data_IF_537640770077
#
_entry.id   IF_537640770077
#
_cell.length_a   1.000
_cell.length_b   1.000
_cell.length_c   1.000
_cell.angle_alpha   90.00
_cell.angle_beta   90.00
_cell.angle_gamma   90.00
#
_symmetry.space_group_name_H-M   'P 1'
#
loop_
_entity.id
_entity.type
_entity.pdbx_description
1 polymer ?
#
# COMPACT_ATOMS: atom_id res chain seq x y z
N UNK A 1 22.00 -23.69 11.64
CA UNK A 1 20.69 -24.12 12.29
C UNK A 1 19.66 -22.74 11.78
N UNK A 2 19.50 -21.84 10.94
CA UNK A 2 19.17 -20.02 10.85
C UNK A 2 18.47 -20.51 9.52
N UNK A 3 18.68 -21.47 8.26
CA UNK A 3 18.14 -21.79 7.31
C UNK A 3 16.43 -22.59 7.69
N UNK A 4 16.60 -22.74 8.93
CA UNK A 4 15.20 -23.21 9.08
C UNK A 4 13.98 -21.80 9.15
N UNK A 5 14.61 -20.90 10.00
CA UNK A 5 13.56 -19.57 9.64
C UNK A 5 13.39 -19.15 8.61
N UNK A 6 14.87 -19.13 7.84
CA UNK A 6 14.59 -18.65 6.08
C UNK A 6 13.72 -19.91 5.00
N UNK A 7 13.34 -21.30 5.62
CA UNK A 7 12.51 -21.47 5.08
C UNK A 7 11.31 -22.06 5.65
N UNK A 8 11.10 -21.60 6.73
CA UNK A 8 9.60 -21.13 7.09
C UNK A 8 9.37 -20.11 6.51
N UNK A 9 9.89 -18.56 6.27
CA UNK A 9 10.26 -17.81 5.16
C UNK A 9 9.02 -18.19 3.99
N UNK A 10 10.20 -18.71 3.47
CA UNK A 10 10.15 -19.01 2.07
C UNK A 10 8.60 -19.82 1.80
N UNK A 11 8.43 -20.57 2.43
CA UNK A 11 7.19 -21.91 2.42
C UNK A 11 6.37 -21.32 2.78
N UNK A 12 6.29 -20.22 4.05
CA UNK A 12 4.65 -19.13 4.32
C UNK A 12 4.57 -18.11 3.01
N UNK A 13 5.34 -17.74 2.18
CA UNK A 13 5.20 -16.63 1.39
C UNK A 13 5.23 -17.44 -0.12
N UNK A 14 5.66 -18.95 -0.19
CA UNK A 14 4.85 -19.20 -1.06
C UNK A 14 3.18 -19.68 -1.22
N UNK A 15 3.15 -19.81 0.15
CA UNK A 15 1.69 -20.56 0.33
C UNK A 15 0.86 -19.16 0.10
N UNK A 16 1.18 -17.97 0.01
CA UNK A 16 0.73 -16.60 0.26
C UNK A 16 0.71 -16.38 -1.26
N UNK A 17 1.71 -16.76 -2.36
CA UNK A 17 1.71 -16.29 -3.84
C UNK A 17 0.67 -17.45 -4.41
N UNK A 18 0.28 -18.58 -3.89
CA UNK A 18 -0.26 -20.02 -3.95
C UNK A 18 -1.90 -19.25 -3.59
N UNK A 19 -2.08 -18.42 -2.56
CA UNK A 19 -3.50 -18.31 -2.40
C UNK A 19 -4.66 -18.83 -3.20
N UNK A 20 -4.81 -18.77 -4.21
CA UNK A 20 -5.91 -18.94 -5.60
C UNK A 20 -5.75 -20.67 -5.68
N UNK A 21 -4.94 -20.89 -6.42
CA UNK A 21 -4.66 -22.62 -6.06
C UNK A 21 -5.25 -23.47 -5.12
N UNK A 22 -4.64 -22.89 -3.52
CA UNK A 22 -4.83 -23.32 -2.40
C UNK A 22 -6.14 -23.05 -2.09
N UNK A 23 -6.98 -21.79 -2.58
CA UNK A 23 -7.89 -21.65 -1.68
C UNK A 23 -8.35 -21.62 -0.53
N UNK A 24 -6.94 -20.84 -0.17
CA UNK A 24 -6.87 -20.38 1.52
C UNK A 24 -6.28 -18.78 1.54
N UNK A 25 -7.13 -18.22 2.21
CA UNK A 25 -6.96 -16.98 2.25
C UNK A 25 -5.32 -16.47 2.96
N UNK A 26 -4.57 -15.63 2.40
CA UNK A 26 -3.67 -15.40 2.02
C UNK A 26 -3.07 -14.94 3.66
N UNK A 27 -4.03 -14.47 4.67
CA UNK A 27 -3.82 -14.13 6.08
C UNK A 27 -3.54 -15.09 6.93
N UNK A 28 -3.96 -16.34 6.64
CA UNK A 28 -3.45 -17.42 7.29
C UNK A 28 -2.32 -17.72 7.20
N UNK A 29 -1.64 -17.93 5.79
CA UNK A 29 -0.12 -18.77 5.88
C UNK A 29 0.63 -17.88 6.22
N UNK A 30 0.35 -15.96 6.29
CA UNK A 30 1.26 -14.86 6.81
C UNK A 30 1.29 -15.19 8.29
N UNK A 31 0.04 -15.16 8.76
CA UNK A 31 0.18 -15.59 10.59
C UNK A 31 0.80 -16.63 11.05
N UNK A 32 0.72 -17.65 10.16
CA UNK A 32 1.31 -18.99 10.57
C UNK A 32 2.70 -18.38 10.79
N UNK A 33 2.58 -18.41 9.63
CA UNK A 33 4.24 -17.96 9.06
C UNK A 33 5.17 -16.80 10.64
N UNK A 34 4.52 -16.27 10.64
CA UNK A 34 5.09 -15.01 11.36
C UNK A 34 5.46 -15.79 12.85
N UNK A 35 4.31 -16.45 13.42
CA UNK A 35 4.10 -16.96 14.44
C UNK A 35 5.22 -18.19 14.64
N UNK A 36 5.55 -18.94 13.57
CA UNK A 36 6.48 -20.50 13.58
C UNK A 36 7.95 -19.49 13.88
N UNK A 37 8.36 -17.93 12.91
CA UNK A 37 9.44 -17.27 12.95
C UNK A 37 9.98 -17.21 14.23
N UNK A 38 8.76 -16.29 14.87
CA UNK A 38 9.24 -16.02 16.44
C UNK A 38 9.30 -17.20 17.16
N UNK A 39 8.48 -18.23 17.03
CA UNK A 39 8.64 -19.26 17.95
C UNK A 39 9.87 -19.92 18.01
N UNK A 40 10.33 -20.21 16.73
CA UNK A 40 11.87 -21.10 16.42
C UNK A 40 12.69 -19.67 17.03
N UNK A 41 12.41 -18.62 16.82
CA UNK A 41 13.79 -17.75 17.30
C UNK A 41 13.34 -18.00 18.89
N UNK A 42 12.78 -17.73 19.75
CA UNK A 42 12.60 -17.81 20.91
C UNK A 42 13.08 -19.13 21.39
N UNK A 43 12.76 -20.29 21.28
CA UNK A 43 13.41 -21.61 21.48
C UNK A 43 14.49 -21.63 21.44
N UNK A 44 15.11 -21.08 20.09
CA UNK A 44 16.89 -21.63 19.56
C UNK A 44 17.15 -20.45 20.44
N UNK A 45 17.38 -19.10 20.46
CA UNK A 45 17.54 -17.80 21.23
C UNK A 45 17.95 -18.68 22.82
N UNK A 46 16.83 -19.51 23.61
CA UNK A 46 17.34 -20.00 24.85
C UNK A 46 18.22 -21.26 25.05
N UNK A 47 18.27 -22.01 23.49
CA UNK A 47 18.82 -22.99 23.35
C UNK A 47 20.12 -22.44 23.22
N UNK A 48 20.85 -21.64 22.82
CA UNK A 48 22.00 -21.18 22.58
C UNK A 48 22.43 -21.23 20.99
N UNK A 49 21.22 -21.67 20.02
CA UNK A 49 20.96 -21.65 18.68
C UNK A 49 21.20 -20.19 17.74
N UNK A 50 20.75 -19.53 18.22
CA UNK A 50 20.49 -18.43 17.27
C UNK A 50 20.93 -17.07 18.73
N UNK A 51 21.79 -16.30 17.88
CA UNK A 51 22.08 -14.94 18.42
C UNK A 51 20.79 -13.58 17.82
N UNK A 52 20.88 -12.67 18.59
CA UNK A 52 18.91 -11.95 18.23
C UNK A 52 20.48 -10.15 18.07
N UNK A 53 19.34 -9.42 17.22
CA UNK A 53 20.42 -8.11 17.25
C UNK A 53 19.06 -6.99 17.52
N UNK A 54 19.40 -6.63 18.04
CA UNK A 54 18.44 -5.25 18.90
C UNK A 54 18.22 -3.90 17.65
N UNK A 55 16.94 -3.09 17.59
CA UNK A 55 17.09 -2.12 17.15
C UNK A 55 18.28 -1.33 17.62
N UNK A 56 19.04 -1.29 18.11
CA UNK A 56 19.78 -0.61 18.17
C UNK A 56 21.61 -1.36 17.29
N UNK A 57 20.70 -2.14 16.62
CA UNK A 57 22.24 -3.19 15.85
C UNK A 57 23.10 -4.05 17.21
N UNK A 58 23.11 -3.59 18.16
CA UNK A 58 23.80 -4.42 19.04
C UNK A 58 23.23 -5.58 18.99
N UNK A 59 23.95 -7.01 18.72
CA UNK A 59 23.89 -8.37 18.93
C UNK A 59 24.05 -9.20 20.09
N UNK A 60 23.36 -10.02 20.87
CA UNK A 60 23.21 -10.45 22.03
C UNK A 60 22.45 -12.03 21.82
N UNK A 61 23.15 -12.67 22.91
CA UNK A 61 22.91 -14.05 23.18
C UNK A 61 22.34 -14.63 24.52
N UNK A 62 21.83 -15.23 24.39
CA UNK A 62 21.13 -16.12 26.02
C UNK A 62 22.17 -16.39 26.92
N UNK A 63 23.59 -17.60 25.84
CA UNK A 63 24.83 -18.36 26.73
C UNK A 63 25.06 -17.01 27.41
N UNK A 64 25.25 -15.66 26.56
CA UNK A 64 26.07 -15.19 27.64
C UNK A 64 25.36 -13.72 28.15
N UNK A 65 24.21 -13.78 28.68
CA UNK A 65 23.33 -12.60 28.92
C UNK A 65 22.11 -13.25 30.10
N UNK A 66 21.83 -14.34 29.31
CA UNK A 66 20.95 -15.86 30.26
C UNK A 66 19.47 -14.42 30.84
N UNK A 67 18.97 -14.33 31.79
CA UNK A 67 17.59 -13.66 31.91
C UNK A 67 17.61 -12.03 31.38
N UNK A 68 18.70 -11.44 31.37
CA UNK A 68 18.56 -10.11 31.09
C UNK A 68 18.45 -10.01 29.22
N UNK A 69 19.17 -10.98 28.66
CA UNK A 69 18.99 -11.57 26.89
C UNK A 69 17.87 -11.84 26.05
N UNK A 70 16.81 -12.63 27.83
CA UNK A 70 15.32 -12.83 27.60
C UNK A 70 14.70 -11.58 27.55
N UNK A 71 14.76 -10.71 28.55
CA UNK A 71 14.47 -9.45 28.32
C UNK A 71 14.12 -8.28 26.93
N UNK A 72 16.06 -8.54 26.77
CA UNK A 72 16.37 -7.67 25.22
C UNK A 72 15.65 -8.33 24.45
N UNK A 73 15.50 -9.71 24.42
CA UNK A 73 14.47 -10.88 23.38
C UNK A 73 13.07 -10.31 23.56
N UNK A 74 12.38 -10.22 24.47
CA UNK A 74 10.71 -10.04 24.53
C UNK A 74 10.69 -8.15 23.89
N UNK A 75 11.83 -7.17 24.50
CA UNK A 75 11.54 -5.85 24.40
C UNK A 75 11.78 -5.98 22.63
N UNK A 76 12.48 -6.34 22.40
CA UNK A 76 12.59 -6.26 20.63
C UNK A 76 11.78 -6.89 19.62
N UNK A 77 11.43 -7.90 20.67
CA UNK A 77 9.69 -8.90 20.19
C UNK A 77 8.81 -7.50 20.16
N UNK A 78 8.46 -6.56 21.38
CA UNK A 78 7.57 -5.87 21.41
C UNK A 78 7.76 -4.70 20.66
N UNK A 79 8.95 -4.17 20.63
CA UNK A 79 9.38 -3.02 19.90
C UNK A 79 8.72 -3.25 18.18
N UNK A 80 8.83 -4.28 17.73
CA UNK A 80 8.62 -4.49 16.43
C UNK A 80 7.22 -4.53 16.31
N UNK A 81 6.47 -5.36 17.43
CA UNK A 81 4.82 -5.51 17.77
C UNK A 81 4.39 -3.81 17.58
N UNK A 82 5.43 -2.97 18.41
CA UNK A 82 4.73 -1.31 18.37
C UNK A 82 4.82 -0.73 16.75
N UNK A 83 5.84 -0.52 16.18
CA UNK A 83 5.98 -0.31 15.09
C UNK A 83 4.96 -1.08 14.19
N UNK A 84 4.90 -2.24 13.98
CA UNK A 84 3.50 -3.16 13.40
C UNK A 84 2.25 -1.92 13.51
N UNK A 85 1.91 -2.15 15.07
CA UNK A 85 0.80 -1.59 15.34
C UNK A 85 0.55 -0.22 14.99
N UNK A 86 1.60 0.73 15.13
CA UNK A 86 1.35 1.85 14.45
C UNK A 86 0.78 2.12 13.16
N UNK A 87 1.42 0.72 12.19
CA UNK A 87 1.06 1.04 10.97
C UNK A 87 -0.76 0.72 10.97
N UNK A 88 -0.77 -0.95 11.24
CA UNK A 88 -2.21 -0.97 11.79
C UNK A 88 -3.07 -0.24 12.48
N UNK A 89 -2.66 0.43 13.14
CA UNK A 89 -4.13 1.65 13.51
C UNK A 89 -4.34 2.90 12.69
N UNK A 90 -2.89 2.89 12.07
CA UNK A 90 -2.87 4.19 11.03
C UNK A 90 -4.03 3.25 10.18
N UNK A 91 -3.54 2.64 9.58
CA UNK A 91 -4.50 1.80 8.43
C UNK A 91 -6.20 1.85 8.81
N UNK A 92 -6.73 1.38 10.14
CA UNK A 92 -7.98 0.94 10.57
C UNK A 92 -8.73 2.72 10.57
N UNK A 93 -7.53 3.25 10.84
CA UNK A 93 -8.08 4.76 10.99
C UNK A 93 -8.87 5.25 9.99
N UNK A 94 -7.75 5.48 8.64
CA UNK A 94 -7.77 5.40 7.17
C UNK A 94 -9.21 5.12 6.59
N UNK A 95 -9.46 3.57 6.68
CA UNK A 95 -10.28 2.59 6.14
C UNK A 95 -11.57 2.98 6.80
N UNK A 96 -11.74 3.02 7.83
CA UNK A 96 -12.53 3.46 8.97
C UNK A 96 -13.75 4.78 8.35
N UNK A 97 -12.52 6.29 7.91
CA UNK A 97 -12.98 7.01 7.54
C UNK A 97 -13.49 6.79 6.18
N UNK A 98 -12.96 6.23 5.42
CA UNK A 98 -13.26 6.50 4.27
C UNK A 98 -14.71 5.35 3.58
N UNK A 99 -14.76 4.07 4.37
CA UNK A 99 -16.09 3.23 4.63
C UNK A 99 -17.34 4.51 5.43
N UNK A 100 -16.74 5.25 6.38
CA UNK A 100 -18.18 6.28 6.42
C UNK A 100 -18.31 7.13 5.45
N UNK A 101 -17.29 7.66 4.22
CA UNK A 101 -17.34 8.53 3.42
C UNK A 101 -18.79 7.69 2.72
N UNK A 102 -18.27 6.31 2.21
CA UNK A 102 -19.03 5.45 0.99
C UNK A 102 -20.61 5.00 2.20
N UNK A 103 -20.68 4.74 3.14
CA UNK A 103 -21.92 4.75 3.62
C UNK A 103 -22.74 5.79 3.57
N UNK A 104 -22.07 6.91 3.86
CA UNK A 104 -23.00 8.46 3.37
C UNK A 104 -23.08 8.76 1.39
N UNK A 105 -22.64 8.00 0.98
CA UNK A 105 -22.37 7.93 -0.41
C UNK A 105 -21.61 9.19 -1.24
N UNK A 106 -20.82 9.39 -0.17
CA UNK A 106 -20.18 10.65 -0.70
C UNK A 106 -19.21 10.22 -1.67
N UNK A 107 -18.76 9.38 -2.53
CA UNK A 107 -18.07 9.23 -4.16
C UNK A 107 -18.97 9.22 -4.81
N UNK A 108 -20.20 9.02 -5.04
CA UNK A 108 -21.34 9.14 -5.84
C UNK A 108 -21.32 10.69 -6.31
N UNK A 109 -20.69 11.61 -5.54
CA UNK A 109 -20.56 13.36 -5.71
C UNK A 109 -19.67 13.29 -7.08
N UNK A 110 -18.56 12.04 -6.81
CA UNK A 110 -17.65 11.94 -8.06
C UNK A 110 -18.34 12.07 -9.71
N UNK A 111 -19.59 10.77 -9.42
CA UNK A 111 -20.17 11.04 -10.60
C UNK A 111 -20.47 12.03 -11.36
N UNK A 112 -20.77 13.11 -10.26
CA UNK A 112 -20.81 14.65 -10.99
C UNK A 112 -19.95 14.99 -12.05
N UNK A 113 -18.33 14.22 -11.64
CA UNK A 113 -16.98 15.34 -12.86
C UNK A 113 -17.01 14.56 -13.67
N UNK A 114 -18.41 13.43 -14.27
CA UNK A 114 -18.00 12.33 -15.46
C UNK A 114 -19.32 12.99 -15.87
N UNK A 115 -18.82 13.20 -17.12
CA UNK A 115 -20.74 13.79 -18.28
C UNK A 115 -19.87 13.72 -19.63
N UNK A 116 -19.15 12.67 -19.68
CA UNK A 116 -18.29 12.56 -21.17
C UNK A 116 -19.13 11.24 -21.41
N UNK A 117 -19.43 10.95 -23.05
CA UNK A 117 -19.78 9.86 -23.81
C UNK A 117 -18.28 9.59 -24.50
N UNK A 118 -17.38 10.42 -24.87
CA UNK A 118 -16.20 9.70 -25.27
C UNK A 118 -15.51 8.89 -24.30
N UNK A 119 -14.69 7.64 -24.97
CA UNK A 119 -14.19 6.42 -24.04
C UNK A 119 -13.07 7.23 -23.85
N UNK A 120 -12.46 7.92 -24.79
CA UNK A 120 -11.21 8.60 -24.57
C UNK A 120 -10.91 9.48 -23.85
N UNK A 121 -12.31 9.75 -23.73
CA UNK A 121 -12.26 11.25 -22.73
C UNK A 121 -12.78 10.56 -20.97
N UNK A 122 -13.49 9.76 -21.26
CA UNK A 122 -13.71 9.04 -19.97
C UNK A 122 -12.57 8.31 -19.08
N UNK A 123 -11.81 7.75 -20.07
CA UNK A 123 -10.16 6.63 -19.82
C UNK A 123 -9.54 8.43 -19.08
N UNK A 124 -9.30 9.46 -19.37
CA UNK A 124 -8.68 10.22 -18.69
C UNK A 124 -8.98 10.76 -17.42
N UNK A 125 -10.38 10.95 -17.40
CA UNK A 125 -11.05 11.36 -16.37
C UNK A 125 -11.27 10.75 -15.14
N UNK A 126 -11.39 9.37 -15.27
CA UNK A 126 -11.25 8.59 -14.63
C UNK A 126 -10.06 7.71 -14.05
N UNK A 127 -8.65 8.44 -15.26
CA UNK A 127 -7.14 7.96 -14.38
C UNK A 127 -6.58 9.47 -13.92
N UNK A 128 -7.23 10.28 -13.94
CA UNK A 128 -7.00 11.40 -13.32
C UNK A 128 -7.51 11.46 -12.02
N UNK A 129 -8.77 10.99 -11.95
CA UNK A 129 -9.55 10.67 -10.90
C UNK A 129 -8.79 9.73 -9.50
N UNK A 130 -8.08 8.20 -10.23
CA UNK A 130 -7.62 7.28 -9.56
C UNK A 130 -6.40 8.07 -8.99
N UNK A 131 -5.50 8.78 -10.10
CA UNK A 131 -4.23 9.44 -9.87
C UNK A 131 -4.79 10.37 -8.00
N UNK A 132 -5.21 11.53 -8.60
CA UNK A 132 -5.37 12.04 -7.59
C UNK A 132 -6.57 11.54 -5.92
N UNK A 133 -7.03 10.98 -5.94
CA UNK A 133 -7.50 9.51 -5.01
C UNK A 133 -7.05 9.42 -4.15
N UNK A 134 -6.24 8.44 -5.14
CA UNK A 134 -5.10 7.56 -4.58
C UNK A 134 -4.09 7.81 -3.69
N UNK A 135 -3.35 9.50 -4.11
CA UNK A 135 -2.75 10.01 -2.91
C UNK A 135 -3.64 10.94 -2.04
N UNK A 136 -4.59 10.15 -1.66
CA UNK A 136 -5.60 11.19 -0.53
C UNK A 136 -5.80 10.06 0.58
N UNK A 137 -6.17 8.78 -0.19
CA UNK A 137 -6.65 7.67 0.32
C UNK A 137 -5.62 6.58 0.53
N UNK A 138 -5.86 5.33 0.15
CA UNK A 138 -5.05 4.64 -0.18
C UNK A 138 -5.36 4.14 -1.63
N UNK A 139 -4.66 2.97 -2.24
CA UNK A 139 -4.67 2.90 -3.24
C UNK A 139 -5.57 1.35 -4.37
N UNK A 140 -6.04 0.78 -2.68
CA UNK A 140 -6.74 -0.49 -2.59
C UNK A 140 -8.25 0.02 -2.72
N UNK A 141 -8.15 1.31 -2.02
CA UNK A 141 -9.91 1.85 -1.35
C UNK A 141 -10.16 2.52 -2.73
N UNK A 142 -9.12 3.57 -3.24
CA UNK A 142 -9.33 4.46 -4.50
C UNK A 142 -9.64 3.30 -5.91
N UNK A 143 -9.14 2.13 -6.06
CA UNK A 143 -9.55 0.96 -7.08
C UNK A 143 -11.24 0.75 -7.16
N UNK A 144 -11.43 -0.03 -5.68
CA UNK A 144 -12.51 -0.48 -5.11
C UNK A 144 -13.91 0.64 -5.23
N UNK A 145 -13.37 1.98 -5.13
CA UNK A 145 -14.48 3.23 -5.47
C UNK A 145 -14.55 3.45 -6.90
N UNK A 146 -13.70 3.51 -7.33
CA UNK A 146 -13.25 3.48 -8.95
C UNK A 146 -14.17 2.76 -9.71
N UNK A 147 -14.39 1.83 -9.74
CA UNK A 147 -14.57 -0.15 -9.86
C UNK A 147 -16.26 0.04 -9.69
N UNK A 148 -16.64 0.40 -8.50
CA UNK A 148 -17.76 0.41 -8.32
C UNK A 148 -18.74 1.70 -8.88
N UNK A 149 -17.88 3.23 -9.22
CA UNK A 149 -18.29 3.90 -10.59
C UNK A 149 -18.08 3.86 -11.24
N UNK A 150 -17.34 3.00 -12.63
CA UNK A 150 -16.82 2.12 -13.54
C UNK A 150 -18.32 1.34 -13.67
N UNK A 151 -18.60 0.71 -12.84
CA UNK A 151 -20.20 -0.15 -13.50
C UNK A 151 -21.45 0.38 -13.43
N UNK A 152 -21.82 1.64 -13.44
CA UNK A 152 -22.68 2.26 -13.15
C UNK A 152 -22.17 3.53 -14.83
N UNK A 153 -20.73 3.16 -15.02
CA UNK A 153 -20.61 4.37 -16.55
C UNK A 153 -20.44 3.61 -17.66
N UNK A 154 -19.70 2.40 -17.51
CA UNK A 154 -19.69 1.01 -18.40
C UNK A 154 -20.10 -0.29 -18.09
N UNK A 155 -21.32 -0.37 -18.97
CA UNK A 155 -22.07 -1.46 -18.64
C UNK A 155 -21.63 -2.79 -19.44
N UNK A 156 -21.12 -2.70 -20.41
CA UNK A 156 -20.24 -3.73 -21.23
C UNK A 156 -18.60 -4.09 -20.40
N UNK A 157 -19.08 -5.34 -19.90
CA UNK A 157 -18.04 -6.02 -19.09
C UNK A 157 -16.76 -5.51 -19.58
N UNK A 158 -16.34 -5.96 -20.86
CA UNK A 158 -15.42 -6.16 -21.64
C UNK A 158 -14.38 -4.81 -22.05
N UNK A 159 -15.76 -3.70 -22.36
CA UNK A 159 -15.15 -2.56 -21.56
C UNK A 159 -14.08 -2.20 -20.92
N UNK A 160 -15.24 -2.45 -19.54
CA UNK A 160 -14.91 -2.26 -17.81
C UNK A 160 -13.59 -2.78 -17.35
N UNK A 161 -13.03 -4.37 -17.73
CA UNK A 161 -11.87 -4.51 -17.73
C UNK A 161 -10.41 -3.89 -18.10
N UNK A 162 -10.90 -3.31 -19.07
CA UNK A 162 -9.72 -2.16 -20.12
C UNK A 162 -9.56 -0.97 -18.16
N UNK A 163 -10.66 -0.42 -18.86
CA UNK A 163 -10.88 1.06 -17.17
C UNK A 163 -10.12 0.55 -16.37
N UNK A 164 -10.66 -0.68 -15.16
CA UNK A 164 -9.91 -1.10 -14.19
C UNK A 164 -8.98 -1.65 -14.35
N UNK A 165 -8.53 -2.16 -15.27
CA UNK A 165 -6.93 -2.44 -15.49
C UNK A 165 -6.05 -0.91 -15.66
N UNK A 166 -6.45 0.22 -16.30
CA UNK A 166 -6.13 1.64 -16.26
C UNK A 166 -5.97 2.20 -14.98
N UNK A 167 -6.81 1.82 -14.07
CA UNK A 167 -6.95 2.51 -12.72
C UNK A 167 -5.98 2.26 -11.86
N UNK A 168 -6.11 0.37 -11.87
CA UNK A 168 -4.76 -0.05 -10.61
C UNK A 168 -3.28 0.20 -11.35
N UNK A 169 -3.19 1.12 -12.79
CA UNK A 169 -1.71 1.73 -12.74
C UNK A 169 -1.74 3.33 -12.26
N UNK A 170 -2.85 3.57 -12.64
CA UNK A 170 -3.25 5.25 -12.38
C UNK A 170 -2.87 5.18 -10.73
N UNK A 171 -3.93 4.50 -10.35
CA UNK A 171 -3.87 4.13 -8.52
C UNK A 171 -2.56 4.01 -8.24
N UNK A 172 -1.85 3.08 -8.29
CA UNK A 172 -0.38 2.77 -7.57
C UNK A 172 0.47 4.09 -7.79
N UNK A 173 0.55 4.57 -8.95
CA UNK A 173 1.48 5.67 -9.57
C UNK A 173 0.76 7.14 -8.88
N UNK A 174 -0.41 7.27 -8.27
CA UNK A 174 -0.81 7.90 -7.46
C UNK A 174 -0.91 7.95 -5.76
N UNK A 175 -0.96 6.76 -5.66
CA UNK A 175 -0.04 6.91 -4.28
C UNK A 175 1.15 6.67 -3.73
N UNK A 176 2.05 6.88 -4.34
CA UNK A 176 3.59 6.48 -4.76
C UNK A 176 4.50 8.09 -4.21
N UNK A 177 3.78 9.00 -4.71
CA UNK A 177 4.05 10.26 -4.24
C UNK A 177 3.73 11.11 -2.98
N UNK A 178 2.55 10.06 -2.07
CA UNK A 178 1.89 10.38 -0.35
C UNK A 178 2.20 9.61 0.56
N UNK A 179 2.34 10.43 1.43
CA UNK A 179 2.62 9.54 2.66
C UNK A 179 1.64 8.68 2.88
N UNK A 180 0.27 8.86 2.63
CA UNK A 180 -1.17 7.53 2.80
C UNK A 180 -1.77 7.48 1.87
N UNK A 181 -1.42 7.69 0.58
CA UNK A 181 -1.97 7.30 -0.42
C UNK A 181 -1.34 5.81 -1.01
N UNK A 182 -0.05 4.95 -0.15
CA UNK A 182 0.03 3.68 -0.24
C UNK A 182 0.56 3.23 1.33
N UNK A 183 -0.29 1.69 1.52
CA UNK A 183 0.55 1.10 2.43
C UNK A 183 2.11 1.44 2.88
N UNK A 184 2.80 0.86 1.32
CA UNK A 184 4.02 1.30 1.67
C UNK A 184 5.02 2.78 1.62
N UNK A 185 4.56 3.51 1.21
CA UNK A 185 4.83 4.75 1.74
C UNK A 185 4.43 5.29 2.89
N UNK A 186 3.16 4.76 3.15
CA UNK A 186 3.21 4.96 5.04
C UNK A 186 3.92 4.32 5.91
N UNK A 187 4.42 3.46 5.33
CA UNK A 187 5.93 2.23 6.68
C UNK A 187 6.71 3.36 6.60
N UNK A 188 7.21 3.65 5.20
CA UNK A 188 8.38 4.35 5.10
C UNK A 188 8.39 5.43 6.00
N UNK A 189 7.29 6.09 6.20
CA UNK A 189 7.03 7.69 6.80
C UNK A 189 6.99 7.46 7.89
N UNK A 190 6.29 6.21 8.53
CA UNK A 190 5.93 5.97 9.66
C UNK A 190 7.77 5.43 10.48
N UNK A 191 8.01 4.47 9.76
CA UNK A 191 9.93 4.33 10.22
C UNK A 191 10.54 5.39 10.15
N UNK A 192 10.25 7.15 9.76
CA UNK A 192 11.00 7.88 9.48
C UNK A 192 12.04 7.83 8.41
N UNK A 193 11.91 7.11 7.02
CA UNK A 193 12.87 6.97 6.06
C UNK A 193 12.57 7.80 5.10
N UNK A 194 11.54 8.47 5.10
CA UNK A 194 10.66 9.77 4.08
C UNK A 194 10.20 10.54 4.58
N UNK A 195 10.21 12.24 4.33
CA UNK A 195 9.14 13.28 4.47
C UNK A 195 7.54 12.81 3.58
N UNK A 196 6.78 13.90 4.41
CA UNK A 196 6.02 14.24 3.72
C UNK A 196 5.93 15.16 1.85
N UNK A 197 7.34 15.93 2.35
CA UNK A 197 7.68 17.03 1.63
C UNK A 197 8.51 15.99 0.61
N UNK A 198 9.49 15.64 1.15
CA UNK A 198 10.18 14.38 0.36
C UNK A 198 9.64 13.77 -0.95
N UNK A 199 8.62 13.20 -0.30
CA UNK A 199 7.90 12.22 -1.23
C UNK A 199 7.40 12.81 -2.28
N UNK A 200 7.03 14.43 -1.94
CA UNK A 200 5.73 14.80 -3.56
C UNK A 200 7.44 15.78 -3.97
N UNK A 201 8.41 16.01 -3.81
CA UNK A 201 9.29 16.80 -4.58
C UNK A 201 10.11 15.30 -5.43
N UNK A 202 10.10 14.78 -4.76
CA UNK A 202 11.87 13.24 -5.58
C UNK A 202 9.89 12.40 -6.53
N UNK A 203 9.34 12.65 -6.16
CA UNK A 203 8.30 11.56 -6.80
C UNK A 203 7.05 11.35 -7.32
N UNK A 204 6.54 12.46 -7.47
CA UNK A 204 5.23 13.30 -7.95
C UNK A 204 5.51 13.07 -9.39
N UNK A 205 6.54 13.71 -9.75
CA UNK A 205 6.64 13.89 -11.22
C UNK A 205 7.12 12.33 -11.91
N UNK A 206 8.06 11.62 -11.49
CA UNK A 206 8.23 10.60 -11.72
C UNK A 206 6.45 9.35 -12.11
N UNK A 207 6.13 9.87 -11.20
CA UNK A 207 4.64 9.10 -10.83
C UNK A 207 3.40 9.85 -12.19
N UNK A 208 3.54 10.98 -12.06
CA UNK A 208 3.14 11.90 -13.18
C UNK A 208 3.35 11.24 -14.67
N UNK A 209 4.11 10.63 -14.98
CA UNK A 209 4.97 10.07 -16.34
C UNK A 209 4.59 8.89 -16.13
N UNK A 210 4.83 7.99 -14.85
CA UNK A 210 4.51 6.47 -15.24
C UNK A 210 2.74 5.99 -15.46
N UNK A 211 1.87 7.40 -14.56
CA UNK A 211 0.70 7.62 -15.00
C UNK A 211 0.58 7.81 -16.53
N UNK A 212 0.76 8.72 -16.87
CA UNK A 212 0.64 9.22 -18.38
C UNK A 212 0.80 8.89 -18.99
N UNK A 213 1.91 7.96 -19.09
CA UNK A 213 2.73 7.60 -20.68
C UNK A 213 1.34 6.32 -21.24
N UNK A 214 1.57 5.32 -19.99
CA UNK A 214 0.12 4.25 -20.15
C UNK A 214 -1.22 4.60 -21.20
N UNK A 215 -1.75 5.97 -20.24
CA UNK A 215 -2.75 6.57 -20.55
C UNK A 215 -2.93 7.67 -21.92
N UNK A 216 -1.18 7.71 -22.15
CA UNK A 216 -1.61 8.33 -23.94
C UNK A 216 -1.12 7.53 -24.77
N UNK A 217 -0.33 6.04 -24.72
CA UNK A 217 -0.71 5.01 -25.19
C UNK A 217 -1.91 4.33 -25.55
N UNK A 218 -2.73 4.27 -24.80
CA UNK A 218 -3.98 3.70 -24.52
C UNK A 218 -4.58 4.36 -25.01
N UNK A 219 -4.73 5.55 -25.23
CA UNK A 219 -6.09 6.46 -26.34
C UNK A 219 -5.74 6.14 -27.44
N UNK A 220 -4.58 5.59 -27.89
CA UNK A 220 -4.59 5.21 -29.62
C UNK A 220 -5.10 3.61 -29.83
N UNK A 221 -5.40 3.11 -28.97
CA UNK A 221 -5.76 1.73 -29.09
C UNK A 221 -7.20 1.60 -29.18
N UNK A 222 -7.83 0.98 -30.19
CA UNK A 222 -9.35 0.64 -30.55
C UNK A 222 -10.20 0.36 -29.51
N UNK A 223 -10.36 0.04 -28.55
CA UNK A 223 -11.24 0.13 -27.28
C UNK A 223 -11.38 1.14 -26.76
N UNK A 224 -10.81 2.44 -26.99
CA UNK A 224 -10.72 3.08 -26.36
C UNK A 224 -11.31 4.85 -27.40
N UNK A 225 -11.45 4.03 -28.26
CA UNK A 225 -11.77 4.65 -29.46
C UNK A 225 -13.63 4.59 -29.45
N UNK A 226 -14.03 6.01 -30.05
CA UNK A 226 -15.77 6.27 -29.56
C UNK A 226 -16.12 6.35 -28.93
N UNK A 227 -17.27 6.16 -28.51
CA UNK A 227 -18.36 6.52 -27.68
C UNK A 227 -18.67 5.37 -26.75
N UNK A 228 -18.90 5.65 -25.32
CA UNK A 228 -20.01 4.84 -24.84
C UNK A 228 -21.34 4.78 -24.95
N UNK A 229 -22.28 3.27 -25.03
CA UNK A 229 -23.01 3.50 -25.21
C UNK A 229 -23.45 3.53 -23.53
N UNK A 230 -24.54 4.87 -23.46
CA UNK A 230 -24.76 5.27 -22.08
C UNK A 230 -26.55 4.70 -22.81
N UNK A 231 -26.35 3.42 -22.44
CA UNK A 231 -28.54 3.34 -21.93
C UNK A 231 -28.78 4.34 -20.90
N UNK A 232 -29.61 5.36 -21.38
CA UNK A 232 -30.02 6.00 -20.56
C UNK A 232 -31.38 5.06 -19.56
N UNK A 233 -30.90 4.78 -18.74
CA UNK A 233 -32.25 4.11 -17.76
C UNK A 233 -32.28 5.42 -16.62
N UNK A 234 -33.56 5.95 -16.72
CA UNK A 234 -33.84 6.78 -15.83
C UNK A 234 -33.94 5.81 -14.67
N UNK A 235 -32.33 5.41 -13.85
CA UNK A 235 -31.94 5.39 -12.12
C UNK A 235 -33.00 6.44 -11.92
N UNK A 236 -34.38 6.35 -11.44
CA UNK A 236 -34.39 7.40 -10.13
C UNK A 236 -33.26 7.93 -9.35
N UNK A 237 -33.30 9.15 -9.32
CA UNK A 237 -32.56 10.00 -8.96
C UNK A 237 -32.67 9.09 -7.18
N UNK A 238 -31.81 8.48 -6.30
CA UNK A 238 -31.89 8.05 -5.33
C UNK A 238 -31.19 9.26 -5.40
N UNK A 239 -32.51 10.03 -4.08
CA UNK A 239 -32.10 11.61 -4.06
C UNK A 239 -30.09 11.34 -4.10
N UNK A 240 -29.51 12.68 -3.87
CA UNK A 240 -28.53 13.01 -3.28
C UNK A 240 -28.39 13.11 -2.03
N UNK A 241 -27.87 11.83 -1.35
CA UNK A 241 -28.18 11.67 0.09
C UNK A 241 -27.56 13.42 0.99
N UNK A 242 -28.27 14.03 1.74
CA UNK A 242 -28.08 15.56 1.91
C UNK A 242 -26.37 16.09 2.49
N UNK A 243 -26.09 14.82 3.01
CA UNK A 243 -24.76 14.01 3.85
C UNK A 243 -23.65 13.97 3.07
N UNK A 244 -23.79 13.88 1.38
CA UNK A 244 -22.56 13.03 0.61
C UNK A 244 -21.79 13.93 0.41
N UNK A 245 -22.01 15.08 0.03
CA UNK A 245 -20.57 15.84 0.06
C UNK A 245 -20.03 16.33 1.22
N UNK A 246 -21.12 16.81 2.47
CA UNK A 246 -20.14 17.28 4.04
C UNK A 246 -19.21 16.01 3.85
N UNK A 247 -19.47 14.44 4.04
CA UNK A 247 -18.86 13.65 4.36
C UNK A 247 -17.78 13.19 3.57
N UNK A 248 -18.01 13.65 2.47
CA UNK A 248 -16.53 13.30 0.86
C UNK A 248 -15.96 14.64 1.60
N UNK A 249 -16.12 15.58 2.11
CA UNK A 249 -15.24 16.76 1.43
C UNK A 249 -14.23 16.78 3.08
N UNK A 250 -15.41 16.42 4.52
CA UNK A 250 -14.95 16.37 5.52
C UNK A 250 -13.80 15.38 5.80
N UNK A 251 -14.22 13.97 5.45
CA UNK A 251 -13.30 13.05 5.34
C UNK A 251 -11.76 12.65 4.61
N UNK A 252 -11.91 13.69 3.51
CA UNK A 252 -11.19 13.66 2.38
C UNK A 252 -9.93 14.63 3.43
N UNK A 253 -10.27 15.66 4.04
CA UNK A 253 -10.05 16.88 4.25
C UNK A 253 -9.26 16.44 6.14
N UNK A 254 -10.20 15.76 6.46
CA UNK A 254 -9.05 15.09 8.04
C UNK A 254 -8.21 14.26 7.23
N UNK A 255 -8.29 13.40 6.56
CA UNK A 255 -6.93 12.55 6.05
C UNK A 255 -6.07 13.14 5.71
N UNK A 256 -6.30 14.20 4.63
CA UNK A 256 -5.05 15.34 4.41
C UNK A 256 -4.37 16.12 5.39
N UNK A 257 -5.25 16.60 6.51
CA UNK A 257 -4.80 17.20 7.52
C UNK A 257 -3.54 16.30 8.88
N UNK A 258 -3.72 14.89 8.33
CA UNK A 258 -2.53 14.42 9.24
C UNK A 258 -0.67 14.18 8.97
N UNK A 259 -0.81 15.02 8.06
CA UNK A 259 0.65 14.99 7.26
C UNK A 259 1.00 16.69 8.09
N UNK A 260 0.08 17.49 8.48
CA UNK A 260 0.02 18.63 8.75
C UNK A 260 0.07 18.92 10.39
N UNK A 261 -1.00 17.70 10.66
CA UNK A 261 -0.97 17.71 12.24
C UNK A 261 0.69 16.75 12.54
N UNK A 262 1.23 15.88 12.15
CA UNK A 262 2.38 15.03 12.51
C UNK A 262 3.47 16.04 12.11
N UNK A 263 3.43 16.93 11.32
CA UNK A 263 4.83 18.41 10.89
C UNK A 263 4.65 19.23 12.25
N UNK A 264 3.41 19.57 12.57
CA UNK A 264 3.49 20.37 14.11
C UNK A 264 3.58 19.95 15.14
N UNK A 265 3.01 18.92 15.25
CA UNK A 265 3.02 18.03 16.64
C UNK A 265 3.83 17.32 17.33
N UNK A 266 4.87 17.04 15.90
CA UNK A 266 5.90 15.86 16.33
C UNK A 266 5.55 14.26 16.35
N UNK A 267 4.22 13.93 16.63
CA UNK A 267 3.53 12.70 17.54
C UNK A 267 3.21 11.94 15.91
N UNK A 268 3.81 10.50 16.12
CA UNK A 268 3.41 9.44 15.06
C UNK A 268 2.29 9.55 14.62
N UNK A 269 2.19 8.97 13.48
CA UNK A 269 1.11 9.65 12.22
C UNK A 269 -0.46 9.28 12.49
N UNK A 270 -0.45 7.67 13.56
CA UNK A 270 -1.81 7.04 13.61
C UNK A 270 -2.52 8.17 15.08
N UNK A 271 -1.37 8.63 15.66
CA UNK A 271 -2.14 9.96 16.20
C UNK A 271 -3.43 10.45 15.60
N UNK A 272 -2.96 11.04 14.61
CA UNK A 272 -2.90 12.42 14.19
C UNK A 272 -4.18 11.65 12.95
N UNK A 273 -4.43 10.73 12.79
CA UNK A 273 -5.31 9.56 11.80
C UNK A 273 -6.39 9.32 13.12
N UNK A 274 -6.25 8.72 14.15
CA UNK A 274 -7.09 8.28 15.23
C UNK A 274 -7.95 10.01 15.75
N UNK A 275 -7.59 11.15 15.81
CA UNK A 275 -8.20 12.38 16.00
C UNK A 275 -9.00 12.64 14.11
N UNK A 276 -8.25 12.20 13.23
CA UNK A 276 -9.06 12.50 12.05
C UNK A 276 -10.41 11.09 12.09
N UNK A 277 -10.37 10.21 12.26
CA UNK A 277 -11.62 9.45 13.02
C UNK A 277 -12.19 10.16 13.74
N UNK A 278 -11.80 10.30 14.79
CA UNK A 278 -12.84 11.01 16.19
C UNK A 278 -13.43 11.72 15.75
N UNK A 279 -13.06 12.84 14.68
CA UNK A 279 -14.15 14.03 14.37
C UNK A 279 -14.97 13.76 13.10
N UNK A 280 -14.84 12.44 12.35
CA UNK A 280 -15.28 12.08 10.93
C UNK A 280 -16.48 11.58 11.66
N UNK A 281 -16.25 10.55 12.55
CA UNK A 281 -17.51 10.16 13.56
C UNK A 281 -18.28 10.84 13.94
N UNK A 282 -17.52 11.97 14.89
CA UNK A 282 -18.79 12.76 15.58
C UNK A 282 -19.51 13.52 14.80
N UNK A 283 -18.81 14.03 13.29
CA UNK A 283 -19.91 14.56 12.68
C UNK A 283 -20.73 13.20 11.97
N UNK A 284 -20.76 12.50 11.69
CA UNK A 284 -21.45 11.28 11.04
C UNK A 284 -22.36 10.82 11.92
N UNK A 285 -22.26 11.09 13.44
CA UNK A 285 -23.86 10.92 14.10
C UNK A 285 -24.47 12.14 14.39
N UNK A 286 -24.08 13.01 14.14
CA UNK A 286 -24.89 14.19 13.68
C UNK A 286 -25.60 14.54 12.78
N UNK A 287 -25.20 14.39 11.54
CA UNK A 287 -25.31 14.28 9.96
C UNK A 287 -26.57 13.13 10.05
N UNK A 288 -27.65 13.92 9.45
CA UNK A 288 -29.23 12.66 9.19
C UNK A 288 -28.74 12.29 6.74
N UNK A 289 -28.64 11.30 6.89
CA UNK A 289 -28.20 10.63 5.13
C UNK A 289 -29.88 11.28 4.62
N UNK A 290 -30.79 10.87 4.56
CA UNK A 290 -32.31 11.46 4.50
C UNK A 290 -33.21 12.87 5.57
N UNK A 291 -33.78 13.33 4.88
CA UNK A 291 -34.72 14.30 5.29
C UNK A 291 -35.98 13.19 6.12
N UNK A 292 -36.34 12.04 5.78
CA UNK A 292 -37.15 11.40 6.88
C UNK A 292 -36.17 10.37 7.70
N UNK A 293 -35.49 10.66 8.28
CA UNK A 293 -34.25 9.60 9.15
C UNK A 293 -34.90 8.91 10.45
N UNK A 294 -35.49 8.01 10.33
CA UNK A 294 -36.29 7.07 11.60
C UNK A 294 -35.01 6.47 12.46
N UNK A 295 -34.99 6.65 13.72
CA UNK A 295 -34.52 5.97 14.84
C UNK A 295 -33.59 4.53 14.46
N UNK A 296 -34.44 4.07 13.62
CA UNK A 296 -34.41 2.51 13.60
C UNK A 296 -33.39 2.31 12.25
N UNK A 297 -33.30 3.38 11.80
CA UNK A 297 -32.09 3.38 10.48
C UNK A 297 -30.53 4.55 10.74
N UNK A 298 -30.61 4.48 12.14
CA UNK A 298 -29.69 5.10 12.69
C UNK A 298 -28.73 4.13 12.40
N UNK A 299 -28.13 3.29 12.88
CA UNK A 299 -27.07 1.67 12.91
C UNK A 299 -27.05 1.55 11.48
N UNK A 300 -27.77 1.83 10.47
CA UNK A 300 -26.78 1.47 9.01
C UNK A 300 -26.08 1.99 8.27
N UNK A 301 -26.14 3.88 9.39
CA UNK A 301 -25.23 4.57 9.09
C UNK A 301 -23.80 5.23 10.08
N UNK A 302 -24.45 4.05 11.09
CA UNK A 302 -23.14 4.28 12.24
C UNK A 302 -21.90 3.65 12.31
N UNK A 303 -20.71 4.37 12.29
CA UNK A 303 -18.88 4.07 12.21
C UNK A 303 -19.18 2.10 12.93
N UNK A 304 -19.74 1.67 13.69
CA UNK A 304 -20.22 0.98 14.39
C UNK A 304 -20.06 -0.61 12.81
N UNK A 305 -21.17 0.37 11.85
CA UNK A 305 -21.41 -0.62 10.92
C UNK A 305 -20.20 -0.23 9.64
N UNK A 306 -19.50 0.77 9.86
CA UNK A 306 -18.27 1.24 8.78
C UNK A 306 -17.16 -0.14 9.31
N UNK A 307 -16.94 -0.07 10.80
CA UNK A 307 -15.60 -0.95 11.20
C UNK A 307 -16.12 -2.16 10.85
N UNK A 308 -17.24 -2.80 10.97
CA UNK A 308 -17.88 -3.80 10.61
C UNK A 308 -17.76 -4.38 8.81
N UNK A 309 -16.86 -3.53 7.79
CA UNK A 309 -16.81 -3.84 6.82
C UNK A 309 -15.52 -3.35 6.30
N UNK A 310 -14.83 -2.90 7.06
CA UNK A 310 -13.27 -2.86 7.04
C UNK A 310 -12.51 -4.47 6.94
N UNK A 311 -11.80 -4.57 6.00
CA UNK A 311 -10.98 -6.12 5.63
C UNK A 311 -10.11 -6.23 6.37
N UNK A 312 -10.43 -6.91 7.92
CA UNK A 312 -9.62 -7.18 9.41
C UNK A 312 -8.60 -8.83 8.23
N UNK A 313 -8.93 -9.12 7.25
CA UNK A 313 -7.71 -10.11 6.85
C UNK A 313 -6.62 -9.25 5.78
N UNK A 314 -7.10 -7.94 5.38
CA UNK A 314 -5.68 -7.22 4.98
C UNK A 314 -5.06 -6.76 5.98
N UNK A 315 -5.51 -6.13 7.60
CA UNK A 315 -5.37 -5.42 8.68
C UNK A 315 -4.18 -7.28 8.74
N UNK A 316 -4.95 -8.26 8.90
CA UNK A 316 -3.98 -9.15 9.95
C UNK A 316 -2.84 -9.69 8.84
N UNK A 317 -3.27 -10.15 7.70
CA UNK A 317 -2.31 -10.41 6.25
C UNK A 317 -0.59 -9.50 6.57
N UNK A 318 -0.96 -8.13 6.91
CA UNK A 318 -0.06 -6.75 7.25
C UNK A 318 0.61 -7.44 8.70
N UNK A 319 0.23 -7.47 9.60
CA UNK A 319 0.99 -8.13 10.98
C UNK A 319 1.77 -8.95 10.48
N UNK A 320 1.29 -9.98 9.87
CA UNK A 320 1.70 -11.55 9.87
C UNK A 320 3.46 -11.17 8.93
N UNK A 321 2.76 -10.68 7.93
CA UNK A 321 3.95 -9.81 7.01
C UNK A 321 5.20 -9.34 7.93
N UNK A 322 4.68 -8.41 8.23
CA UNK A 322 5.43 -7.33 9.20
C UNK A 322 6.28 -7.76 10.00
N UNK A 323 5.63 -8.56 10.73
CA UNK A 323 5.96 -9.64 11.90
C UNK A 323 7.30 -10.57 11.86
N UNK A 324 6.69 -11.34 10.35
CA UNK A 324 7.83 -11.87 9.56
C UNK A 324 8.87 -11.68 9.19
N UNK A 325 8.98 -10.51 8.45
CA UNK A 325 10.23 -9.50 8.10
C UNK A 325 10.68 -9.01 9.42
N UNK A 326 10.25 -8.81 10.40
CA UNK A 326 10.61 -8.28 11.84
C UNK A 326 11.97 -9.43 12.26
N UNK A 327 11.34 -10.48 12.30
CA UNK A 327 11.93 -11.95 12.46
C UNK A 327 13.06 -12.05 12.04
N UNK A 328 13.05 -11.80 10.95
CA UNK A 328 14.26 -12.16 10.00
C UNK A 328 15.44 -10.68 10.06
N UNK A 329 15.01 -9.80 10.32
CA UNK A 329 15.63 -8.48 11.21
C UNK A 329 16.14 -8.50 12.01
N UNK A 330 15.81 -9.36 13.01
CA UNK A 330 16.23 -9.90 14.61
C UNK A 330 17.14 -11.06 14.37
N UNK A 331 17.10 -12.09 13.80
CA UNK A 331 17.88 -13.34 13.37
C UNK A 331 19.17 -12.61 12.77
N UNK A 332 20.32 -12.62 13.75
CA UNK A 332 21.95 -12.80 13.36
C UNK A 332 22.27 -13.90 12.27
N UNK A 333 22.51 -13.55 11.14
CA UNK A 333 22.79 -14.16 10.12
C UNK A 333 24.49 -14.18 10.15
N UNK A 334 25.06 -13.31 9.96
CA UNK A 334 26.29 -13.31 9.52
C UNK A 334 27.41 -12.28 9.83
N UNK A 335 28.23 -11.60 9.45
CA UNK A 335 29.11 -10.99 10.18
C UNK A 335 29.46 -9.75 8.83
N UNK A 336 29.67 -8.36 9.04
CA UNK A 336 30.07 -6.96 8.29
C UNK A 336 31.22 -6.50 8.85
N UNK A 337 32.30 -6.18 8.33
CA UNK A 337 32.98 -5.46 9.05
C UNK A 337 33.83 -5.90 10.45
N UNK A 338 33.55 -6.87 10.51
CA UNK A 338 33.59 -7.24 12.03
C UNK A 338 32.74 -7.26 12.91
N UNK A 339 31.56 -6.62 13.21
CA UNK A 339 30.07 -6.79 13.28
C UNK A 339 29.28 -7.75 13.35
N UNK A 340 28.48 -8.50 14.08
CA UNK A 340 27.22 -9.85 13.68
C UNK A 340 26.12 -8.26 13.17
N UNK A 341 25.28 -9.21 12.24
CA UNK A 341 24.45 -8.04 11.84
C UNK A 341 23.22 -9.37 11.64
N UNK A 342 21.70 -8.51 11.70
CA UNK A 342 20.45 -9.03 11.23
C UNK A 342 20.82 -9.66 9.76
N UNK A 343 19.74 -10.84 9.58
CA UNK A 343 19.72 -11.57 8.18
C UNK A 343 19.22 -10.82 6.48
N UNK A 344 18.51 -9.44 7.05
CA UNK A 344 18.10 -8.11 6.24
C UNK A 344 19.75 -7.85 5.60
N UNK A 345 20.07 -6.88 6.84
CA UNK A 345 21.27 -6.57 6.82
C UNK A 345 22.43 -7.33 5.91
N UNK A 346 22.36 -8.68 6.36
CA UNK A 346 23.39 -9.05 5.29
C UNK A 346 22.89 -9.63 4.14
N UNK A 347 22.24 -9.87 3.65
CA UNK A 347 21.23 -9.50 2.54
C UNK A 347 21.57 -8.62 1.81
N UNK A 348 21.61 -7.24 1.75
CA UNK A 348 21.63 -6.12 1.78
C UNK A 348 23.37 -5.90 1.33
N UNK A 349 24.25 -6.30 1.92
CA UNK A 349 25.50 -6.64 1.31
C UNK A 349 25.90 -7.62 0.59
N UNK A 350 25.47 -8.81 0.43
CA UNK A 350 25.77 -9.72 -0.84
C UNK A 350 25.03 -9.28 -2.17
N UNK A 351 23.60 -8.84 -1.76
CA UNK A 351 22.96 -7.71 -3.13
C UNK A 351 24.05 -6.63 -3.28
N UNK A 352 24.92 -5.59 -2.88
CA UNK A 352 25.54 -4.80 -2.87
C UNK A 352 27.06 -5.13 -3.83
N UNK A 353 27.06 -6.68 -3.17
CA UNK A 353 28.60 -7.21 -3.67
C UNK A 353 28.42 -7.58 -4.88
N UNK A 354 27.66 -8.11 -5.16
CA UNK A 354 26.75 -8.69 -6.58
C UNK A 354 26.76 -8.09 -7.76
N UNK A 355 25.64 -6.53 -7.17
CA UNK A 355 25.48 -5.65 -8.39
C UNK A 355 25.77 -4.31 -7.36
N UNK A 356 26.50 -3.97 -7.88
CA UNK A 356 27.20 -2.33 -7.35
C UNK A 356 26.43 -1.22 -7.63
N UNK A 357 25.48 -1.25 -8.69
CA UNK A 357 24.85 -0.15 -8.87
C UNK A 357 23.22 -0.25 -7.64
N UNK A 358 22.74 0.50 -7.22
CA UNK A 358 21.60 0.96 -6.24
C UNK A 358 20.72 0.63 -7.36
N UNK A 359 20.61 1.22 -8.01
CA UNK A 359 19.69 2.40 -9.26
C UNK A 359 18.97 1.12 -9.65
N UNK A 360 20.17 0.35 -9.93
CA UNK A 360 19.39 -1.35 -10.65
C UNK A 360 19.10 -2.18 -9.80
N UNK A 361 19.26 -2.43 -8.17
CA UNK A 361 18.81 -3.09 -7.10
C UNK A 361 17.05 -2.33 -6.96
N UNK A 362 17.15 -1.35 -7.01
CA UNK A 362 15.80 -0.83 -6.67
C UNK A 362 14.82 -1.26 -8.39
N UNK A 363 15.60 -0.78 -9.06
CA UNK A 363 14.50 -0.98 -10.76
C UNK A 363 14.23 -2.47 -10.58
N UNK A 364 14.91 -3.16 -9.82
CA UNK A 364 14.97 -4.70 -10.02
C UNK A 364 14.02 -5.21 -8.74
N UNK A 365 13.55 -4.61 -7.73
CA UNK A 365 13.29 -4.52 -6.80
C UNK A 365 11.63 -4.35 -7.50
N UNK A 366 11.47 -3.19 -7.82
CA UNK A 366 10.22 -2.76 -8.75
C UNK A 366 9.43 -3.93 -9.02
N UNK A 367 10.58 -4.44 -10.07
CA UNK A 367 10.38 -5.78 -10.65
C UNK A 367 9.25 -6.37 -10.27
N UNK A 368 10.32 -6.97 -8.96
CA UNK A 368 9.94 -8.17 -8.21
C UNK A 368 8.53 -8.16 -7.29
N UNK A 369 8.62 -6.87 -7.16
CA UNK A 369 7.05 -6.31 -6.69
C UNK A 369 5.92 -6.72 -7.61
N UNK A 370 5.94 -6.82 -8.91
CA UNK A 370 4.67 -7.71 -9.88
C UNK A 370 4.83 -8.83 -8.74
N UNK A 371 5.38 -9.51 -8.33
CA UNK A 371 5.44 -11.09 -8.62
C UNK A 371 5.16 -11.58 -7.04
N UNK A 372 5.73 -10.14 -6.10
CA UNK A 372 5.86 -10.69 -4.41
C UNK A 372 5.53 -9.18 -4.27
N UNK A 373 4.27 -9.47 -3.21
CA UNK A 373 3.57 -8.13 -2.65
C UNK A 373 4.67 -6.84 -2.53
N UNK A 374 3.83 -5.78 -2.40
CA UNK A 374 5.41 -4.48 -2.18
C UNK A 374 5.34 -4.38 -0.69
N UNK A 375 4.35 -4.54 0.17
CA UNK A 375 4.62 -4.10 1.32
C UNK A 375 5.90 -5.29 2.27
N UNK A 376 5.91 -6.60 2.28
CA UNK A 376 6.91 -7.17 2.57
C UNK A 376 8.54 -6.94 1.70
N UNK A 377 8.33 -6.58 0.90
CA UNK A 377 9.71 -5.91 -0.58
C UNK A 377 10.03 -4.45 0.18
N UNK A 378 8.87 -3.74 0.60
CA UNK A 378 9.70 -2.27 1.58
C UNK A 378 10.04 -2.33 2.91
N UNK A 379 8.70 -3.64 3.77
CA UNK A 379 9.39 -3.91 5.07
C UNK A 379 10.96 -4.60 5.75
N UNK A 380 11.00 -5.22 3.88
CA UNK A 380 12.64 -6.20 3.95
C UNK A 380 13.92 -4.84 3.74
N UNK A 381 13.29 -3.84 2.58
CA UNK A 381 14.43 -3.13 2.43
C UNK A 381 14.81 -1.68 3.50
N UNK A 382 13.41 -1.41 4.41
CA UNK A 382 13.89 -0.82 5.57
C UNK A 382 14.89 -1.63 6.32
N UNK A 383 14.96 -3.17 6.74
CA UNK A 383 16.00 -3.48 7.35
C UNK A 383 16.84 -3.97 6.64
N UNK A 384 17.41 -3.56 5.42
CA UNK A 384 18.78 -3.77 4.83
C UNK A 384 19.14 -2.65 4.76
N UNK A 385 18.44 -1.10 4.74
CA UNK A 385 19.57 -0.43 4.53
C UNK A 385 19.22 1.05 5.94
N UNK A 386 20.58 0.82 6.17
CA UNK A 386 20.67 2.67 7.51
C UNK A 386 20.95 3.93 6.43
N UNK A 387 19.89 4.49 5.84
CA UNK A 387 20.10 5.38 5.16
C UNK A 387 19.76 6.54 6.04
N UNK A 388 20.00 7.90 6.10
CA UNK A 388 19.38 9.54 6.76
C UNK A 388 18.05 9.33 5.73
N UNK A 389 17.36 10.16 6.97
CA UNK A 389 15.75 10.55 6.58
C UNK A 389 15.72 11.14 5.14
N UNK A 390 15.04 10.92 3.91
CA UNK A 390 14.57 11.59 2.57
C UNK A 390 16.13 11.40 1.43
N UNK A 391 16.79 10.20 1.99
CA UNK A 391 17.75 9.84 1.64
C UNK A 391 17.10 9.33 -0.24
N UNK A 392 17.91 9.70 -0.97
CA UNK A 392 17.40 9.56 -2.46
C UNK A 392 17.36 7.97 -2.91
N UNK A 393 17.45 6.68 -2.19
CA UNK A 393 17.18 5.69 -2.24
C UNK A 393 15.70 5.17 -2.05
N UNK A 394 15.56 5.97 -0.41
CA UNK A 394 14.09 5.67 -0.11
C UNK A 394 13.10 6.05 -1.05
N UNK A 395 13.29 7.18 -1.48
CA UNK A 395 12.59 8.08 -2.50
C UNK A 395 12.22 7.26 -3.38
N UNK A 396 13.16 6.70 -4.60
CA UNK A 396 13.20 5.81 -5.11
C UNK A 396 12.51 4.82 -5.22
N UNK A 397 13.13 3.74 -4.02
CA UNK A 397 12.05 2.56 -3.43
C UNK A 397 10.87 2.73 -3.28
N UNK A 398 10.23 4.17 -3.00
CA UNK A 398 8.71 4.42 -3.15
C UNK A 398 8.30 4.55 -4.17
N UNK A 399 8.73 4.93 -4.97
CA UNK A 399 8.59 4.77 -6.62
C UNK A 399 8.17 3.42 -7.00
N UNK A 400 9.68 2.96 -6.74
CA UNK A 400 9.64 1.42 -7.47
C UNK A 400 8.80 0.25 -7.02
N UNK A 401 8.93 0.43 -5.93
CA UNK A 401 7.99 -0.75 -4.80
C UNK A 401 6.24 -0.26 -5.37
N UNK A 402 6.12 1.15 -5.21
CA UNK A 402 4.24 1.44 -5.27
C UNK A 402 4.09 1.05 -6.47
N UNK A 403 4.59 1.74 -7.86
CA UNK A 403 4.80 1.55 -9.36
C UNK A 403 4.55 0.40 -10.16
N UNK A 404 5.59 -0.47 -9.23
CA UNK A 404 5.81 -2.11 -10.20
C UNK A 404 4.73 -2.91 -9.94
N UNK A 405 4.25 -2.76 -8.71
CA UNK A 405 3.34 -3.62 -8.55
C UNK A 405 1.97 -4.14 -9.40
N UNK A 406 2.28 -2.57 -10.50
CA UNK A 406 1.09 -3.21 -11.64
C UNK A 406 1.49 -3.37 -12.86
N UNK A 407 2.86 -4.20 -13.08
CA UNK A 407 3.32 -4.84 -13.87
C UNK A 407 2.47 -6.13 -14.02
N UNK A 408 2.11 -7.01 -13.11
CA UNK A 408 1.12 -7.83 -12.97
C UNK A 408 -0.04 -7.53 -11.83
N UNK A 409 -1.39 -8.44 -12.49
CA UNK A 409 -2.38 -7.84 -11.47
C UNK A 409 -2.41 -8.12 -10.31
N UNK A 410 -1.84 -9.17 -10.07
CA UNK A 410 -1.52 -9.86 -8.50
C UNK A 410 -0.03 -9.37 -7.75
N UNK A 411 0.22 -8.58 -8.31
CA UNK A 411 1.52 -7.88 -7.90
C UNK A 411 1.36 -6.57 -6.87
N UNK A 412 0.02 -6.39 -6.76
CA UNK A 412 -0.49 -5.08 -5.53
C UNK A 412 -2.12 -5.67 -5.13
N UNK A 413 -2.49 -4.91 -4.12
CA UNK A 413 -3.54 -5.15 -3.06
C UNK A 413 -4.98 -4.24 -4.16
N UNK A 414 -4.72 -3.42 -4.92
CA UNK A 414 -4.99 -2.81 -6.01
C UNK A 414 -5.22 -3.74 -6.93
N UNK A 415 -4.36 -4.05 -7.17
CA UNK A 415 -4.64 -5.39 -8.84
C UNK A 415 -5.45 -6.49 -8.30
N UNK A 416 -4.95 -7.19 -7.29
CA UNK A 416 -6.02 -8.15 -6.77
C UNK A 416 -7.31 -7.73 -6.30
N UNK A 417 -8.19 -6.61 -6.07
CA UNK A 417 -9.03 -6.02 -5.62
C UNK A 417 -10.01 -5.83 -6.68
N UNK A 418 -9.12 -5.37 -7.85
CA UNK A 418 -9.72 -4.99 -9.37
C UNK A 418 -9.95 -6.37 -10.12
N UNK A 419 -9.17 -7.95 -10.01
CA UNK A 419 -9.23 -8.60 -10.19
C UNK A 419 -10.50 -9.86 -9.56
N UNK A 420 -10.48 -9.58 -8.16
CA UNK A 420 -12.02 -10.25 -7.66
C UNK A 420 -12.82 -9.83 -7.98
N UNK A 421 -12.93 -8.14 -8.35
CA UNK A 421 -14.58 -7.28 -8.38
C UNK A 421 -14.86 -7.81 -9.94
N UNK A 422 -13.42 -7.40 -10.97
CA UNK A 422 -14.55 -7.85 -12.48
C UNK A 422 -13.85 -8.89 -13.16
N UNK A 423 -13.41 -10.10 -12.18
CA UNK A 423 -13.17 -11.67 -12.61
C UNK A 423 -11.88 -11.20 -13.76
N UNK A 424 -11.06 -10.36 -13.42
CA UNK A 424 -10.22 -9.96 -15.06
C UNK A 424 -9.14 -11.34 -14.71
N UNK A 425 -9.04 -11.77 -15.66
CA UNK A 425 -8.19 -13.06 -16.07
C UNK A 425 -6.80 -12.58 -16.28
N UNK A 426 -5.80 -13.70 -15.54
CA UNK A 426 -4.43 -13.12 -15.24
C UNK A 426 -3.80 -12.83 -16.62
N UNK A 427 -3.97 -14.03 -17.56
CA UNK A 427 -3.00 -14.34 -18.67
C UNK A 427 -3.83 -12.82 -19.14
N UNK A 428 -4.87 -12.39 -19.89
CA UNK A 428 -5.41 -11.32 -20.14
C UNK A 428 -4.82 -10.03 -19.76
N UNK A 429 -4.80 -10.13 -18.15
CA UNK A 429 -3.72 -8.87 -17.90
C UNK A 429 -2.17 -8.95 -18.74
N UNK A 430 -1.41 -9.55 -18.55
CA UNK A 430 -0.42 -10.40 -18.54
C UNK A 430 0.08 -9.99 -20.19
N UNK A 431 -1.22 -10.43 -21.10
CA UNK A 431 -0.98 -10.18 -22.95
C UNK A 431 -1.63 -8.74 -22.72
N UNK A 432 -2.21 -7.68 -22.10
CA UNK A 432 -2.75 -7.02 -22.27
C UNK A 432 -2.55 -5.30 -21.86
N UNK A 433 -2.28 -5.65 -20.55
CA UNK A 433 -2.02 -4.36 -19.79
C UNK A 433 -0.49 -4.87 -19.21
N UNK A 434 0.14 -5.62 -19.02
CA UNK A 434 1.38 -5.48 -18.46
C UNK A 434 2.83 -4.77 -19.37
N UNK A 435 2.77 -5.27 -20.48
CA UNK A 435 3.78 -4.06 -21.22
C UNK A 435 3.23 -2.21 -20.83
N UNK A 436 2.27 -1.84 -21.00
CA UNK A 436 1.85 -0.65 -20.60
C UNK A 436 1.97 -0.49 -18.90
N UNK A 437 1.91 -1.01 -18.25
CA UNK A 437 2.27 -1.04 -17.02
C UNK A 437 4.03 -0.92 -17.12
N UNK A 438 5.13 -1.44 -17.50
CA UNK A 438 5.70 -1.74 -17.58
C UNK A 438 6.44 -0.48 -18.01
N UNK A 439 5.77 -0.17 -19.10
CA UNK A 439 6.04 1.24 -20.05
C UNK A 439 5.95 2.59 -18.71
N UNK A 440 5.05 2.33 -18.72
CA UNK A 440 4.69 3.84 -17.45
C UNK A 440 5.85 3.44 -16.22
N UNK A 441 6.33 2.46 -15.58
CA UNK A 441 7.37 1.80 -14.69
C UNK A 441 8.61 2.19 -14.98
N UNK A 442 8.78 1.94 -16.35
CA UNK A 442 10.47 2.37 -16.41
C UNK A 442 10.47 3.68 -17.03
N UNK A 443 9.62 4.13 -17.60
CA UNK A 443 9.98 5.50 -18.09
C UNK A 443 9.75 6.35 -16.73
N UNK A 444 8.98 6.15 -15.77
CA UNK A 444 8.96 7.09 -14.33
C UNK A 444 10.78 6.66 -13.84
N UNK A 445 10.47 5.77 -13.63
CA UNK A 445 11.92 5.33 -13.06
C UNK A 445 13.02 6.27 -13.61
N UNK A 446 13.19 5.97 -15.07
CA UNK A 446 14.67 7.22 -16.29
C UNK A 446 13.82 8.50 -15.73
N UNK A 447 12.76 9.06 -15.09
CA UNK A 447 12.21 10.39 -15.04
C UNK A 447 13.47 10.48 -13.46
N UNK A 448 13.31 9.39 -12.93
CA UNK A 448 13.21 9.99 -11.25
C UNK A 448 14.90 9.90 -11.33
N UNK A 449 15.58 8.89 -12.20
CA UNK A 449 16.99 9.13 -12.19
C UNK A 449 17.77 10.51 -13.12
N UNK A 450 16.48 10.91 -14.14
CA UNK A 450 17.37 12.25 -15.13
C UNK A 450 16.71 13.37 -13.76
N UNK A 451 15.88 13.53 -12.92
CA UNK A 451 15.56 14.27 -12.17
C UNK A 451 16.94 14.44 -11.08
N UNK A 452 17.14 13.50 -10.71
CA UNK A 452 18.07 12.92 -9.19
C UNK A 452 19.82 13.71 -10.29
N UNK A 453 20.36 13.26 -11.47
CA UNK A 453 21.49 13.58 -11.83
C UNK A 453 21.28 14.80 -12.17
N UNK A 454 20.35 15.85 -12.42
CA UNK A 454 20.19 17.20 -13.67
C UNK A 454 19.72 18.17 -11.94
N UNK A 455 19.21 17.63 -11.18
CA UNK A 455 18.44 18.63 -10.46
C UNK A 455 18.93 19.19 -9.17
N UNK A 456 18.88 17.56 -8.36
CA UNK A 456 20.08 17.08 -7.22
C UNK A 456 21.30 16.83 -7.23
N UNK A 457 22.24 16.76 -7.89
CA UNK A 457 23.72 16.51 -8.11
C UNK A 457 24.32 17.35 -7.08
N UNK A 458 24.23 17.83 -6.25
CA UNK A 458 24.35 19.23 -5.17
C UNK A 458 24.09 18.58 -3.72
N UNK A 459 23.30 17.55 -3.65
CA UNK A 459 22.41 17.35 -2.71
C UNK A 459 23.00 16.26 -1.62
#
# INVERSE_FOLDING_TARGET
MESIIILIFVIGYLSITLEHPLKLDKTVPALIMASLIWAVLAIGFVNGWFDVINTEEQAFSFLTGGELAMEGFEGTLLHHLGKTAEILIFLIGAMTIVEIIDLHRGFEVLKSAVKTKSKRKLLWIIGILAFILSAIIDNLTATIVLITLLRKLIHRREDRIWYAAMVVIAANAGGAWSPIGDVTTTMLWIAKKVSAAGLIEYVVIPSIVSFALPFIVASYLPVFRGNVHVEVREDKEEGAILSSRTMLFLGLGMIVSVPVFKTLTHLPPYMGMMLALGVVWLVSEYIHPEEDFSRERRHLYSAHKALSRIEISSILFFLGILMAVAGLESLVYGVVNGEEVGTLRYLAEVLQSAIPNQDVVVILLGIISAIIDNVPLVAASIGMYDLPIDSVLWHFIAYSAGTGGSMLIIGSAAGVAAMGMERIDFIWYLKKITWLAFLGFISGAGTFLLIERVLFHNA
#
